data_IF_042251443299
#
_entry.id   IF_042251443299
#
_cell.length_a   1.000
_cell.length_b   1.000
_cell.length_c   1.000
_cell.angle_alpha   90.00
_cell.angle_beta   90.00
_cell.angle_gamma   90.00
#
_symmetry.space_group_name_H-M   'P 1'
#
loop_
_entity.id
_entity.type
_entity.pdbx_description
1 polymer ?
#
# COMPACT_ATOMS: atom_id res chain seq x y z
N UNK A 1 -12.91 8.09 -4.31
CA UNK A 1 -13.39 6.55 -4.64
C UNK A 1 -13.77 6.06 -2.89
N UNK A 2 -14.72 5.37 -3.41
CA UNK A 2 -15.68 4.53 -2.08
C UNK A 2 -15.24 3.17 -1.67
N UNK A 3 -15.18 2.69 -0.52
CA UNK A 3 -14.49 1.03 -0.98
C UNK A 3 -16.01 0.60 -1.04
N UNK A 4 -15.94 -1.01 -1.97
CA UNK A 4 -16.58 -1.54 -2.24
C UNK A 4 -16.43 -2.86 -1.04
N UNK A 5 -15.42 -3.00 -0.13
CA UNK A 5 -15.90 -4.10 1.17
C UNK A 5 -15.07 -3.20 2.58
N UNK A 6 -15.22 -3.30 3.40
CA UNK A 6 -14.41 -3.10 4.56
C UNK A 6 -14.74 -3.35 5.52
N UNK A 7 -13.62 -3.42 6.66
CA UNK A 7 -14.02 -3.88 7.84
C UNK A 7 -13.43 -3.40 9.34
N UNK A 8 -13.69 -2.52 10.02
CA UNK A 8 -13.75 -2.30 11.09
C UNK A 8 -12.80 -2.67 12.58
N UNK A 9 -11.92 -1.92 12.74
CA UNK A 9 -11.63 -2.32 14.14
C UNK A 9 -12.86 -2.49 15.20
N UNK A 10 -12.78 -3.18 15.96
CA UNK A 10 -13.60 -3.40 17.11
C UNK A 10 -13.50 -2.56 18.28
N UNK A 11 -12.50 -1.90 18.25
CA UNK A 11 -11.62 -1.18 19.85
C UNK A 11 -11.81 0.07 19.09
N UNK A 12 -12.50 1.42 19.69
CA UNK A 12 -12.84 2.62 19.41
C UNK A 12 -11.53 2.99 19.20
N UNK A 13 -11.08 4.44 18.89
CA UNK A 13 -9.82 5.51 18.72
C UNK A 13 -9.11 4.73 20.02
N UNK A 14 -8.03 4.09 19.34
CA UNK A 14 -6.63 3.73 20.53
C UNK A 14 -5.81 5.23 20.59
N UNK A 15 -5.80 5.64 21.56
CA UNK A 15 -5.32 7.00 21.47
C UNK A 15 -3.47 6.59 20.87
N UNK A 16 -3.15 5.64 20.19
CA UNK A 16 -2.30 5.61 19.61
C UNK A 16 -2.19 5.87 18.35
N UNK A 17 -0.87 5.76 17.35
CA UNK A 17 -0.57 6.37 16.20
C UNK A 17 -1.87 5.21 15.20
N UNK A 18 -2.38 5.72 14.46
CA UNK A 18 -2.89 4.93 12.79
C UNK A 18 -2.14 5.16 12.10
N UNK A 19 -1.42 3.93 11.27
CA UNK A 19 -0.67 3.64 10.65
C UNK A 19 -1.57 3.12 9.01
N UNK A 20 -1.15 3.59 8.06
CA UNK A 20 -2.30 3.10 6.66
C UNK A 20 -1.04 2.93 5.75
N UNK A 21 -1.51 1.40 5.60
CA UNK A 21 -0.73 1.00 4.50
C UNK A 21 -1.43 0.79 3.28
N UNK A 22 -1.23 0.66 2.05
CA UNK A 22 -1.54 0.52 0.21
C UNK A 22 -0.88 -0.77 -0.28
N UNK A 23 -1.69 -1.23 -0.97
CA UNK A 23 -1.37 -2.27 -1.90
C UNK A 23 -2.23 -2.79 -3.01
N UNK A 24 -1.39 -2.74 -3.93
CA UNK A 24 -2.58 -2.51 -5.64
C UNK A 24 -1.97 -4.20 -5.97
N UNK A 25 -3.05 -4.89 -5.80
CA UNK A 25 -2.98 -6.60 -6.58
C UNK A 25 -3.62 -6.66 -7.43
N UNK A 26 -3.12 -7.69 -8.71
CA UNK A 26 -3.88 -7.66 -10.26
C UNK A 26 -3.61 -9.26 -10.17
N UNK A 27 -3.98 -10.30 -10.52
CA UNK A 27 -3.79 -11.59 -11.03
C UNK A 27 -3.25 -12.70 -9.65
N UNK A 28 -3.02 -13.49 -10.02
CA UNK A 28 -2.69 -14.70 -8.95
C UNK A 28 -1.60 -14.40 -8.11
N UNK A 29 -1.78 -13.14 -6.99
CA UNK A 29 -0.93 -12.04 -6.29
C UNK A 29 -1.81 -12.18 -4.69
N UNK A 30 -2.62 -12.79 -5.04
CA UNK A 30 -3.45 -12.41 -3.62
C UNK A 30 -2.93 -12.77 -1.95
N UNK A 31 -1.94 -14.79 -2.33
CA UNK A 31 -1.20 -15.37 -1.21
C UNK A 31 0.15 -14.54 -0.59
N UNK A 32 0.45 -14.21 -1.80
CA UNK A 32 1.73 -13.19 -1.66
C UNK A 32 1.58 -11.54 -0.82
N UNK A 33 0.46 -11.17 -1.10
CA UNK A 33 -0.44 -9.92 -0.28
C UNK A 33 -0.44 -10.37 1.12
N UNK A 34 -1.08 -11.49 0.68
CA UNK A 34 -1.79 -11.78 2.94
C UNK A 34 -0.76 -12.35 3.15
N UNK A 35 0.60 -12.99 2.88
CA UNK A 35 1.86 -13.14 3.61
C UNK A 35 2.46 -11.71 3.67
N UNK A 36 3.01 -10.84 3.21
CA UNK A 36 2.80 -9.21 3.54
C UNK A 36 2.25 -9.02 4.56
N UNK A 37 0.55 -9.01 4.51
CA UNK A 37 -0.23 -8.08 5.46
C UNK A 37 -0.47 -8.68 6.68
N UNK A 38 -0.15 -10.13 6.61
CA UNK A 38 0.37 -10.99 8.21
C UNK A 38 1.69 -10.47 8.71
N UNK A 39 3.01 -10.20 7.77
CA UNK A 39 4.34 -9.98 8.49
C UNK A 39 4.21 -8.51 9.17
N UNK A 40 3.39 -7.29 8.19
CA UNK A 40 3.38 -5.94 9.41
C UNK A 40 2.54 -6.28 10.18
N UNK A 41 1.80 -7.03 10.35
CA UNK A 41 0.71 -7.44 11.85
C UNK A 41 1.24 -8.10 13.18
N UNK A 42 2.22 -9.39 12.33
CA UNK A 42 3.06 -9.76 13.36
C UNK A 42 4.35 -8.48 13.93
N UNK A 43 4.99 -8.24 13.22
CA UNK A 43 5.94 -7.09 13.27
C UNK A 43 5.41 -5.99 14.24
N UNK A 44 4.48 -5.55 14.30
CA UNK A 44 3.82 -4.19 14.69
C UNK A 44 3.31 -4.19 16.24
N UNK A 45 3.86 -3.79 17.27
CA UNK A 45 2.77 -3.35 18.00
C UNK A 45 1.86 -3.69 18.30
N UNK A 46 1.31 -3.92 19.56
CA UNK A 46 -0.58 -3.83 19.44
C UNK A 46 -1.04 -2.86 20.32
N UNK A 47 -0.40 -1.66 20.28
CA UNK A 47 -0.06 -0.18 20.84
C UNK A 47 -0.90 0.80 19.22
N UNK A 48 -0.12 0.04 18.08
CA UNK A 48 -0.43 0.77 16.93
C UNK A 48 -1.40 0.10 16.25
N UNK A 49 -2.47 1.02 15.79
CA UNK A 49 -3.89 0.52 14.82
C UNK A 49 -3.19 0.68 13.12
N UNK A 50 -3.73 -0.45 12.33
CA UNK A 50 -3.60 -0.30 10.91
C UNK A 50 -4.60 0.41 10.59
N UNK A 51 -4.30 0.15 9.22
CA UNK A 51 -5.59 0.34 7.89
C UNK A 51 -4.97 0.01 6.97
N UNK A 52 -5.73 -1.08 6.53
CA UNK A 52 -5.12 -1.86 5.10
C UNK A 52 -5.60 -1.40 4.25
N UNK A 53 -5.53 -0.20 3.18
CA UNK A 53 -5.81 0.06 1.90
C UNK A 53 -5.36 -0.73 0.15
N UNK A 54 -6.60 -1.97 0.01
CA UNK A 54 -6.17 -3.35 -0.75
C UNK A 54 -7.02 -2.44 -1.94
N UNK A 55 -6.08 -2.40 -2.67
CA UNK A 55 -7.12 -1.92 -4.70
C UNK A 55 -6.83 -3.35 -5.32
N UNK A 56 -8.05 -3.64 -5.58
CA UNK A 56 -7.85 -4.93 -6.35
C UNK A 56 -8.74 -5.37 -7.43
N UNK A 57 -8.54 -6.01 -8.56
CA UNK A 57 -9.44 -7.00 -9.12
C UNK A 57 -10.38 -7.50 -8.24
N UNK A 58 -11.69 -7.21 -9.18
CA UNK A 58 -13.07 -7.94 -8.32
C UNK A 58 -13.23 -9.45 -8.23
N UNK A 59 -12.21 -10.36 -8.94
CA UNK A 59 -11.99 -11.72 -9.02
C UNK A 59 -10.93 -11.96 -7.56
N UNK A 60 -10.62 -10.74 -6.96
CA UNK A 60 -9.50 -11.23 -5.69
C UNK A 60 -9.96 -10.44 -4.29
N UNK A 61 -11.42 -9.60 -4.30
CA UNK A 61 -11.69 -8.63 -3.29
C UNK A 61 -12.49 -9.62 -2.42
N UNK A 62 -13.01 -10.44 -2.44
CA UNK A 62 -13.43 -11.40 -1.45
C UNK A 62 -12.65 -12.33 -1.03
N UNK A 63 -11.51 -12.61 -1.97
CA UNK A 63 -10.32 -13.89 -1.13
C UNK A 63 -9.66 -12.95 -0.19
N UNK A 64 -9.82 -11.45 0.03
CA UNK A 64 -9.22 -10.50 1.06
C UNK A 64 -9.69 -10.36 2.01
N UNK A 65 -11.09 -10.34 2.09
CA UNK A 65 -12.39 -9.99 3.18
C UNK A 65 -12.39 -11.18 3.52
N UNK A 66 -12.86 -12.62 2.92
CA UNK A 66 -12.93 -13.50 3.73
C UNK A 66 -11.17 -14.05 4.85
N UNK A 67 -9.92 -14.14 4.12
CA UNK A 67 -8.71 -14.22 4.96
C UNK A 67 -8.89 -13.07 6.00
N UNK A 68 -9.13 -11.87 5.97
CA UNK A 68 -8.96 -10.84 7.29
C UNK A 68 -10.13 -11.03 8.06
N UNK A 69 -11.27 -11.41 8.00
CA UNK A 69 -11.65 -11.94 8.60
C UNK A 69 -11.91 -13.49 9.51
N UNK A 70 -10.55 -14.24 8.76
CA UNK A 70 -10.22 -15.50 10.01
C UNK A 70 -9.16 -14.79 10.51
N UNK A 71 -8.53 -13.69 10.37
CA UNK A 71 -7.47 -13.90 11.75
C UNK A 71 -7.77 -13.77 12.69
N UNK A 72 -6.74 -14.23 13.78
CA UNK A 72 -7.30 -14.03 15.22
C UNK A 72 -7.93 -12.95 15.85
N UNK A 73 -8.63 -12.69 16.67
CA UNK A 73 -9.06 -11.69 17.75
C UNK A 73 -8.39 -10.78 17.78
N UNK A 74 -7.00 -10.98 18.27
CA UNK A 74 -6.09 -10.32 18.86
C UNK A 74 -5.53 -9.22 18.16
N UNK A 75 -5.78 -9.56 16.53
CA UNK A 75 -5.01 -8.97 15.54
C UNK A 75 -6.21 -8.05 14.80
N UNK A 76 -7.27 -8.34 14.26
CA UNK A 76 -8.48 -8.37 14.11
C UNK A 76 -8.83 -6.86 14.43
N UNK A 77 -9.18 -6.44 15.88
CA UNK A 77 -9.20 -5.77 17.07
C UNK A 77 -8.84 -4.44 16.83
N UNK A 78 -7.47 -4.34 16.03
CA UNK A 78 -6.86 -3.08 16.16
C UNK A 78 -6.07 -2.70 14.51
N UNK A 79 -7.41 -3.66 13.53
CA UNK A 79 -6.94 -3.42 12.13
C UNK A 79 -8.49 -2.65 11.96
N UNK A 80 -8.41 -1.97 10.67
CA UNK A 80 -9.19 -1.80 9.84
C UNK A 80 -8.68 -1.68 8.84
N UNK A 81 -9.90 -2.34 7.42
CA UNK A 81 -9.39 -2.77 6.11
C UNK A 81 -10.07 -2.16 5.12
N UNK A 82 -9.99 -1.44 4.06
CA UNK A 82 -10.53 -1.21 2.69
C UNK A 82 -10.24 -1.58 1.60
N UNK A 83 -11.11 -2.08 0.61
CA UNK A 83 -11.16 -2.37 -0.17
C UNK A 83 -11.74 -1.92 -1.31
N UNK A 84 -10.71 -1.37 -2.46
CA UNK A 84 -11.06 -0.86 -3.67
C UNK A 84 -11.40 -1.44 -4.92
N UNK A 85 -11.87 -1.11 -5.81
CA UNK A 85 -11.66 -1.05 -6.98
C UNK A 85 -10.45 -0.55 -7.70
N UNK A 86 -9.87 -1.40 -8.95
CA UNK A 86 -8.83 -0.58 -10.04
C UNK A 86 -9.70 0.33 -10.76
N UNK A 87 -9.23 1.71 -10.88
CA UNK A 87 -9.89 2.65 -11.27
C UNK A 87 -8.49 3.33 -11.85
N UNK A 88 -9.11 4.49 -12.62
CA UNK A 88 -7.98 4.92 -13.70
C UNK A 88 -8.79 6.51 -13.88
N UNK A 89 -8.48 7.39 -14.10
CA UNK A 89 -9.47 8.67 -14.80
C UNK A 89 -9.81 8.70 -15.72
N UNK A 90 -11.05 9.00 -16.20
CA UNK A 90 -11.89 9.21 -16.97
C UNK A 90 -11.71 9.95 -18.10
N UNK A 91 -10.31 9.75 -18.73
CA UNK A 91 -9.96 10.74 -19.42
C UNK A 91 -9.37 10.42 -20.65
N UNK A 92 -9.54 11.18 -21.73
CA UNK A 92 -8.74 10.26 -23.27
C UNK A 92 -6.75 9.51 -22.95
N UNK A 93 -6.95 9.51 -22.00
CA UNK A 93 -5.23 8.88 -21.36
C UNK A 93 -5.92 8.08 -20.55
N UNK A 94 -6.90 7.59 -20.41
CA UNK A 94 -7.12 6.30 -19.44
C UNK A 94 -6.77 4.99 -19.98
N UNK A 95 -6.71 4.74 -21.15
CA UNK A 95 -6.19 3.55 -21.88
C UNK A 95 -4.96 3.55 -22.07
N UNK A 96 -4.00 4.50 -22.12
CA UNK A 96 -2.66 5.01 -22.31
C UNK A 96 -2.02 4.27 -21.06
N UNK A 97 -3.02 5.10 -19.74
CA UNK A 97 -2.45 4.50 -18.58
C UNK A 97 -2.44 2.83 -18.10
N UNK A 98 -3.39 2.10 -18.62
CA UNK A 98 -4.06 0.98 -18.39
C UNK A 98 -2.93 0.02 -19.41
N UNK A 99 -2.35 0.83 -20.52
CA UNK A 99 -1.01 0.14 -21.37
C UNK A 99 0.18 0.11 -21.24
N UNK A 100 0.48 1.25 -20.23
CA UNK A 100 1.41 1.54 -19.78
C UNK A 100 2.78 0.81 -19.67
N UNK A 101 2.19 -0.25 -18.27
CA UNK A 101 2.27 -1.50 -17.48
C UNK A 101 1.35 -2.35 -17.73
N UNK A 102 1.89 -2.84 -16.57
CA UNK A 102 0.41 -4.21 -15.79
C UNK A 102 -0.25 -3.11 -14.98
N UNK A 103 -2.06 -3.11 -15.45
CA UNK A 103 -3.06 -2.29 -14.70
C UNK A 103 -2.58 -1.94 -13.22
N UNK A 104 -2.29 -2.56 -12.41
CA UNK A 104 -1.78 -2.66 -10.97
C UNK A 104 -0.39 -1.41 -11.11
N UNK A 105 0.41 -1.80 -12.13
CA UNK A 105 1.74 -0.61 -11.64
C UNK A 105 1.26 0.45 -11.97
N UNK A 106 0.61 0.64 -13.06
CA UNK A 106 0.00 2.34 -13.04
C UNK A 106 -1.13 2.77 -12.13
N UNK A 107 -1.89 1.93 -11.81
CA UNK A 107 -2.63 2.13 -10.97
C UNK A 107 -2.42 2.85 -9.48
N UNK A 108 -0.98 2.93 -8.89
CA UNK A 108 -0.30 3.52 -7.84
C UNK A 108 0.18 4.80 -8.05
N UNK A 109 -0.23 5.48 -9.23
CA UNK A 109 -0.21 6.76 -9.77
C UNK A 109 -1.34 7.48 -9.25
N UNK A 110 -2.06 6.73 -9.02
CA UNK A 110 -3.42 7.60 -9.13
C UNK A 110 -4.03 7.80 -7.14
N UNK A 111 -2.92 7.31 -6.33
CA UNK A 111 -3.49 6.81 -5.08
C UNK A 111 -4.24 8.13 -4.16
N UNK A 112 -3.57 9.16 -4.97
CA UNK A 112 -4.15 10.00 -4.08
C UNK A 112 -5.38 10.76 -4.47
N UNK A 113 -6.05 10.45 -5.44
CA UNK A 113 -7.30 10.54 -6.00
C UNK A 113 -8.52 9.27 -5.90
N UNK A 114 -7.86 8.40 -5.51
CA UNK A 114 -9.10 7.15 -4.92
C UNK A 114 -8.90 7.33 -3.63
N UNK A 115 -8.02 7.66 -2.92
CA UNK A 115 -8.12 7.92 -1.47
C UNK A 115 -8.01 9.11 -0.88
N UNK A 116 -8.76 10.17 -0.99
CA UNK A 116 -8.99 11.82 -0.92
C UNK A 116 -9.23 11.65 0.51
N UNK A 117 -9.99 11.01 1.34
CA UNK A 117 -9.74 11.32 3.04
C UNK A 117 -8.28 10.72 3.55
N UNK A 118 -7.62 10.10 2.84
CA UNK A 118 -5.90 9.60 3.15
C UNK A 118 -5.02 10.39 3.28
N UNK A 119 -4.56 11.16 4.34
CA UNK A 119 -3.77 12.37 4.15
C UNK A 119 -2.15 11.49 4.56
N UNK A 120 -1.76 10.49 4.74
CA UNK A 120 -0.34 9.97 4.45
C UNK A 120 -0.76 8.53 4.33
N UNK A 121 0.15 8.54 3.30
CA UNK A 121 0.14 6.64 3.32
C UNK A 121 1.67 5.93 2.87
N UNK A 122 1.85 4.81 3.28
CA UNK A 122 2.51 3.75 2.90
C UNK A 122 2.40 3.10 1.58
N UNK A 123 2.49 3.10 0.43
CA UNK A 123 2.83 1.74 -0.73
C UNK A 123 3.83 1.10 -0.68
N UNK A 124 3.13 0.28 -0.51
CA UNK A 124 4.52 -1.25 -1.28
C UNK A 124 3.99 -2.12 -2.29
N UNK A 125 4.44 -3.11 -2.74
CA UNK A 125 4.56 -4.29 -3.84
C UNK A 125 4.51 -5.12 -2.96
N UNK A 126 3.41 -6.08 -3.59
CA UNK A 126 2.71 -7.23 -3.09
C UNK A 126 4.26 -8.24 -2.72
N UNK A 127 5.16 -8.04 -3.15
CA UNK A 127 6.35 -9.09 -3.05
C UNK A 127 7.40 -8.34 -1.65
N UNK A 128 6.97 -7.45 -0.56
CA UNK A 128 7.33 -7.42 0.20
C UNK A 128 6.81 -7.74 1.43
N UNK A 129 8.01 -8.26 2.28
CA UNK A 129 8.19 -8.36 3.97
C UNK A 129 8.86 -7.89 4.63
N UNK A 130 7.87 -7.53 5.76
CA UNK A 130 8.41 -6.91 6.55
C UNK A 130 8.69 -7.15 7.97
N UNK A 131 10.14 -7.27 8.24
CA UNK A 131 11.18 -7.54 9.80
C UNK A 131 11.01 -6.16 10.68
N UNK A 132 10.26 -5.18 10.30
CA UNK A 132 10.53 -4.51 11.72
C UNK A 132 8.84 -3.40 11.08
N UNK A 133 8.67 -3.02 12.57
CA UNK A 133 7.23 -2.46 12.77
C UNK A 133 6.84 -1.39 11.59
N UNK A 134 6.24 -0.96 10.53
CA UNK A 134 5.26 -0.10 9.86
C UNK A 134 5.31 1.41 10.63
N UNK A 135 5.42 1.42 11.95
CA UNK A 135 5.13 2.67 12.53
C UNK A 135 6.56 3.17 12.52
N UNK A 136 7.62 2.72 12.65
CA UNK A 136 9.16 3.40 12.38
C UNK A 136 9.32 4.05 10.89
N UNK A 137 8.64 3.27 9.65
CA UNK A 137 8.31 4.33 8.78
C UNK A 137 7.84 5.54 8.42
N UNK A 138 6.50 5.06 9.45
CA UNK A 138 5.35 5.95 9.36
C UNK A 138 5.94 6.91 10.51
N UNK A 139 6.54 7.27 11.16
CA UNK A 139 7.48 7.86 11.88
C UNK A 139 8.21 9.32 11.07
N UNK A 140 8.47 8.98 10.10
CA UNK A 140 9.16 9.97 9.20
C UNK A 140 8.15 11.01 8.37
N UNK A 141 6.72 10.31 8.75
CA UNK A 141 6.06 11.28 8.02
C UNK A 141 5.82 12.55 8.65
N UNK A 142 6.59 12.93 10.17
CA UNK A 142 6.89 13.22 11.46
C UNK A 142 7.79 14.66 11.22
N UNK A 143 8.53 14.37 10.12
CA UNK A 143 9.60 14.93 9.88
C UNK A 143 9.46 15.83 8.47
N UNK A 144 8.57 15.51 7.81
CA UNK A 144 7.68 16.55 6.56
C UNK A 144 6.87 17.64 6.63
N UNK A 145 7.36 18.64 5.78
CA UNK A 145 6.39 19.92 5.81
C UNK A 145 6.04 20.09 4.65
N UNK A 146 5.02 20.88 4.26
CA UNK A 146 4.17 21.33 2.95
C UNK A 146 4.92 21.34 1.65
N UNK A 147 6.88 20.99 1.93
CA UNK A 147 6.90 20.95 0.91
C UNK A 147 7.97 19.42 -0.03
N UNK A 148 7.38 18.72 0.94
CA UNK A 148 7.40 17.16 0.54
C UNK A 148 5.91 16.76 0.69
N UNK A 149 6.09 15.73 -0.83
CA UNK A 149 5.12 15.09 -1.12
C UNK A 149 5.04 13.69 -0.79
N UNK A 150 6.23 13.09 -1.14
CA UNK A 150 6.39 11.26 -0.79
C UNK A 150 8.47 11.75 -0.88
N UNK A 151 8.65 10.07 0.10
CA UNK A 151 9.64 9.72 0.38
C UNK A 151 9.44 8.41 -0.52
N UNK A 152 10.92 8.56 -1.36
CA UNK A 152 11.21 6.82 -2.05
C UNK A 152 12.37 6.20 -1.64
N UNK A 153 12.43 5.36 -1.46
CA UNK A 153 14.05 4.27 -1.37
C UNK A 153 14.91 4.02 -2.60
N UNK A 154 15.84 3.74 -2.76
CA UNK A 154 16.77 3.47 -4.04
C UNK A 154 16.41 1.87 -4.09
N UNK A 155 16.72 2.20 -5.28
CA UNK A 155 15.93 0.36 -5.88
C UNK A 155 17.12 -0.80 -5.33
N UNK A 156 18.00 -0.42 -5.40
CA UNK A 156 19.40 -0.93 -5.19
C UNK A 156 20.10 -0.56 -3.88
N UNK A 157 20.91 -1.18 -3.23
CA UNK A 157 22.17 -0.58 -2.00
C UNK A 157 23.06 -0.34 -3.24
N UNK A 158 23.34 -0.94 -3.58
CA UNK A 158 24.76 -0.77 -4.96
C UNK A 158 24.27 -0.13 -5.98
N UNK A 159 24.22 0.92 -6.10
CA UNK A 159 23.86 1.96 -7.60
C UNK A 159 24.49 1.49 -8.52
N UNK A 160 25.28 0.45 -8.87
CA UNK A 160 25.95 -0.39 -10.18
C UNK A 160 24.77 -1.33 -10.44
N UNK A 161 24.18 -1.82 -9.45
CA UNK A 161 23.60 -3.14 -9.88
C UNK A 161 22.10 -2.91 -9.86
N UNK A 162 21.49 -1.56 -9.88
CA UNK A 162 20.45 -1.26 -10.51
C UNK A 162 20.00 -1.30 -11.45
N UNK A 163 18.80 -1.72 -12.33
CA UNK A 163 17.72 -2.05 -12.98
C UNK A 163 17.85 -0.88 -14.00
N UNK A 164 17.27 0.15 -13.11
CA UNK A 164 16.96 1.52 -13.72
C UNK A 164 18.17 2.24 -14.70
N UNK A 165 18.82 2.51 -13.39
CA UNK A 165 20.27 3.34 -14.20
C UNK A 165 21.06 2.85 -15.23
N UNK A 166 20.92 1.02 -15.62
CA UNK A 166 21.14 0.50 -16.69
C UNK A 166 20.42 0.69 -17.92
N UNK A 167 19.33 0.73 -17.82
CA UNK A 167 18.21 0.37 -18.68
C UNK A 167 17.43 1.31 -19.10
N UNK A 168 16.55 2.01 -18.01
CA UNK A 168 15.99 2.72 -18.71
C UNK A 168 16.33 4.23 -19.05
N UNK A 169 15.82 4.68 -20.14
CA UNK A 169 15.98 5.63 -20.83
C UNK A 169 15.20 7.23 -20.46
N UNK A 170 14.78 7.32 -19.53
CA UNK A 170 14.44 8.29 -18.45
C UNK A 170 15.58 8.53 -17.68
N UNK A 171 15.77 10.24 -17.20
CA UNK A 171 16.43 11.02 -16.20
C UNK A 171 16.44 10.02 -14.72
N UNK A 172 17.61 9.92 -14.23
CA UNK A 172 17.54 9.35 -12.99
C UNK A 172 17.86 10.87 -12.15
N UNK A 173 17.33 10.94 -10.84
CA UNK A 173 17.72 12.06 -9.69
C UNK A 173 18.85 11.14 -8.88
N UNK A 174 19.87 11.57 -8.18
CA UNK A 174 21.28 11.42 -7.40
C UNK A 174 22.24 11.20 -8.46
N UNK A 175 23.08 10.77 -6.91
CA UNK A 175 24.23 9.83 -7.70
C UNK A 175 24.06 8.31 -7.48
N UNK A 176 24.85 7.54 -7.98
CA UNK A 176 25.21 6.46 -8.08
C UNK A 176 26.00 5.75 -6.40
#
# INVERSE_FOLDING_TARGET
>A
LQPVLQGQSSHGETNGALVHLCVVVCGERGEETMAMLKSVALVTPSTVSLAFHIVAEKSAQNFFQDQLELWPRRHRQRLSYFIYNISFPDDDTSDSWKKLFKPCASQRLFLPEILPSVDSLIYVDTDTLFLRSLADLWSHFYQMNESQLAGVVSEAEDGTAGWYNRFANHPFYGQY
#
